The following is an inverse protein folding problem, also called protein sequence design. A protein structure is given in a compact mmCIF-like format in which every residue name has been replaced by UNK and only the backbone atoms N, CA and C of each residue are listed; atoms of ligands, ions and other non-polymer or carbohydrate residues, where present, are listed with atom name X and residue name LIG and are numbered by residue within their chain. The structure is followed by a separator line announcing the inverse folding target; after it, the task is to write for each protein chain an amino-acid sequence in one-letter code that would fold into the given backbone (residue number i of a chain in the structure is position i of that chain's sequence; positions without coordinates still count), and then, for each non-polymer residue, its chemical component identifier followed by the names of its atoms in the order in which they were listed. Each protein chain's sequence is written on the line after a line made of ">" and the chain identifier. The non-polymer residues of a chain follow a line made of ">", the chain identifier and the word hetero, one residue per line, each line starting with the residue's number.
data_IF_601283915611
#
_entry.id   IF_601283915611
#
_cell.length_a   1.000
_cell.length_b   1.000
_cell.length_c   1.000
_cell.angle_alpha   90.00
_cell.angle_beta   90.00
_cell.angle_gamma   90.00
#
_symmetry.space_group_name_H-M   'P 1'
#
loop_
_entity.id
_entity.type
_entity.pdbx_description
1 polymer ?
#
# COMPACT_ATOMS: atom_id res chain seq x y z
N UNK A 1 11.26 11.12 16.83
CA UNK A 1 11.17 12.27 16.49
C UNK A 1 9.77 13.05 16.23
N UNK A 2 9.39 14.32 15.80
CA UNK A 2 8.10 14.69 15.47
C UNK A 2 7.84 14.07 13.89
N UNK A 3 7.03 13.03 13.53
CA UNK A 3 6.98 12.87 11.98
C UNK A 3 6.51 14.06 10.89
N UNK A 4 7.74 14.47 10.16
CA UNK A 4 7.87 15.80 9.36
C UNK A 4 6.94 15.13 7.81
N UNK A 5 5.56 15.53 8.09
CA UNK A 5 4.50 15.02 6.73
C UNK A 5 5.82 15.76 5.53
N UNK A 6 5.35 15.33 4.53
CA UNK A 6 5.65 15.84 3.08
C UNK A 6 4.48 17.08 2.61
N UNK A 7 5.14 17.62 1.82
CA UNK A 7 4.29 18.36 1.11
C UNK A 7 3.21 17.63 0.13
N UNK A 8 1.53 18.43 0.15
CA UNK A 8 0.84 17.35 -1.17
C UNK A 8 1.73 17.10 -2.29
N UNK A 9 2.45 18.40 -2.92
CA UNK A 9 3.16 18.07 -3.87
C UNK A 9 4.54 17.11 -3.87
N UNK A 10 4.87 16.73 -2.96
CA UNK A 10 6.12 15.65 -2.60
C UNK A 10 5.78 14.26 -2.49
N UNK A 11 4.45 14.26 -1.69
CA UNK A 11 3.67 13.28 -1.49
C UNK A 11 3.02 12.83 -2.58
N UNK A 12 2.73 13.69 -3.95
CA UNK A 12 2.63 13.01 -5.03
C UNK A 12 3.44 12.53 -5.78
N UNK A 13 4.35 13.33 -5.82
CA UNK A 13 5.98 12.63 -6.87
C UNK A 13 6.52 11.17 -5.75
N UNK A 14 6.57 11.38 -4.41
CA UNK A 14 6.74 10.16 -3.94
C UNK A 14 6.11 8.99 -4.46
N UNK A 15 4.83 9.39 -4.46
CA UNK A 15 3.36 8.51 -5.31
C UNK A 15 3.82 7.66 -6.70
N UNK A 16 4.45 8.75 -7.55
CA UNK A 16 4.67 8.28 -8.31
C UNK A 16 6.16 7.83 -8.55
N UNK A 17 6.37 7.59 -7.89
CA UNK A 17 7.85 6.62 -7.66
C UNK A 17 8.91 7.69 -7.39
N UNK A 18 8.56 9.13 -7.30
CA UNK A 18 10.05 10.14 -7.11
C UNK A 18 10.52 9.92 -5.18
N UNK A 19 11.83 10.13 -5.82
CA UNK A 19 12.18 10.47 -4.24
C UNK A 19 11.98 11.02 -3.15
N UNK A 20 12.42 10.85 -1.96
CA UNK A 20 12.30 12.18 -1.07
C UNK A 20 13.05 12.13 0.15
N UNK A 21 13.55 13.48 0.20
CA UNK A 21 14.70 13.72 1.14
C UNK A 21 14.74 13.32 2.34
N UNK A 22 15.74 12.49 2.45
CA UNK A 22 16.53 11.94 4.35
C UNK A 22 15.39 12.04 5.30
N UNK A 23 15.14 13.55 5.36
CA UNK A 23 14.21 14.39 6.90
C UNK A 23 13.18 13.68 6.77
N UNK A 24 12.43 12.95 5.63
CA UNK A 24 10.92 12.42 5.31
C UNK A 24 11.02 10.61 5.88
N UNK A 25 12.29 10.24 6.18
CA UNK A 25 12.88 8.76 6.41
C UNK A 25 11.55 8.11 7.00
N UNK A 26 11.16 8.86 8.34
CA UNK A 26 10.76 8.37 9.62
C UNK A 26 9.23 8.39 9.36
N UNK A 27 8.86 9.30 7.91
CA UNK A 27 7.72 8.94 7.97
C UNK A 27 7.54 7.95 6.84
N UNK A 28 8.40 7.62 6.10
CA UNK A 28 8.25 6.79 4.72
C UNK A 28 8.53 5.32 5.48
N UNK A 29 9.15 5.19 6.69
CA UNK A 29 8.91 3.94 7.32
C UNK A 29 8.13 3.44 7.77
N UNK A 30 7.25 4.50 8.25
CA UNK A 30 5.89 4.67 8.93
C UNK A 30 4.42 4.31 7.76
N UNK A 31 4.57 5.30 7.10
CA UNK A 31 3.36 4.64 4.90
C UNK A 31 3.96 3.32 5.31
N UNK A 32 4.83 2.88 5.23
CA UNK A 32 5.22 1.58 4.42
C UNK A 32 5.24 0.11 5.88
N UNK A 33 4.84 1.11 6.98
CA UNK A 33 4.42 -0.38 8.03
C UNK A 33 3.66 -0.06 9.12
N UNK A 34 2.71 1.08 8.50
CA UNK A 34 1.42 1.27 9.22
C UNK A 34 0.14 0.33 8.61
N UNK A 35 -0.54 -0.16 9.61
CA UNK A 35 -1.77 -1.41 9.30
C UNK A 35 -2.82 -0.88 8.24
N UNK A 36 -2.46 0.47 7.82
CA UNK A 36 -3.60 1.02 6.51
C UNK A 36 -2.67 1.17 5.39
N UNK A 37 -1.98 0.34 5.13
CA UNK A 37 -0.69 0.36 3.78
C UNK A 37 -0.91 -0.22 2.76
N UNK A 38 -2.02 -0.86 2.99
CA UNK A 38 -2.67 -1.66 1.94
C UNK A 38 -4.12 -1.17 1.26
N UNK A 39 -4.63 -0.30 2.38
CA UNK A 39 -5.48 1.17 1.55
C UNK A 39 -4.89 1.91 0.80
N UNK A 40 -3.94 2.41 1.48
CA UNK A 40 -3.15 3.26 1.07
C UNK A 40 -2.66 2.90 -0.44
N UNK A 41 -2.10 1.88 -0.72
CA UNK A 41 -1.72 1.19 -2.10
C UNK A 41 -2.94 1.55 -3.03
N UNK A 42 -4.63 0.47 -2.54
CA UNK A 42 -5.39 0.52 -3.16
C UNK A 42 -5.52 1.81 -3.82
N UNK A 43 -5.90 2.95 -2.66
CA UNK A 43 -6.27 4.57 -3.52
C UNK A 43 -5.19 4.84 -4.37
N UNK A 44 -4.08 4.37 -4.28
CA UNK A 44 -3.31 5.15 -5.45
C UNK A 44 -2.91 4.56 -6.64
N UNK A 45 -3.19 3.25 -6.45
CA UNK A 45 -3.40 2.05 -7.91
C UNK A 45 -5.19 2.97 -8.25
N UNK A 46 -5.91 3.39 -7.78
CA UNK A 46 -6.89 4.20 -8.43
C UNK A 46 -7.02 5.46 -9.17
N UNK A 47 -6.19 6.21 -8.16
CA UNK A 47 -5.66 7.35 -8.86
C UNK A 47 -4.86 7.19 -10.14
N UNK A 48 -4.13 6.26 -10.00
CA UNK A 48 -3.14 6.00 -11.55
C UNK A 48 -4.51 5.34 -12.66
N UNK A 49 -5.18 4.26 -11.98
CA UNK A 49 -6.26 3.65 -13.26
C UNK A 49 -7.61 5.01 -13.43
N UNK A 50 -7.94 5.77 -12.48
CA UNK A 50 -8.54 6.98 -13.12
C UNK A 50 -8.67 7.28 -14.24
N UNK A 51 -7.51 7.87 -14.61
CA UNK A 51 -7.36 8.86 -15.93
C UNK A 51 -7.21 7.66 -16.89
N UNK A 52 -7.13 6.34 -16.80
CA UNK A 52 -7.03 5.10 -17.88
C UNK A 52 -8.46 5.00 -18.17
N UNK A 53 -9.30 4.85 -16.71
CA UNK A 53 -10.86 4.85 -17.02
C UNK A 53 -11.44 5.39 -17.63
N UNK A 54 -11.28 6.65 -17.31
CA UNK A 54 -11.61 7.69 -18.30
C UNK A 54 -11.58 7.92 -19.58
N UNK A 55 -10.36 7.60 -20.26
CA UNK A 55 -10.03 7.71 -21.76
C UNK A 55 -11.45 6.48 -22.06
N UNK A 56 -10.98 5.12 -21.45
CA UNK A 56 -11.56 4.17 -21.50
C UNK A 56 -13.12 4.73 -22.25
N UNK A 57 -14.00 5.44 -21.21
CA UNK A 57 -15.10 5.61 -20.87
C UNK A 57 -15.51 6.92 -22.10
N UNK A 58 -14.41 7.56 -22.99
CA UNK A 58 -14.59 8.13 -24.05
C UNK A 58 -14.86 7.57 -25.11
N UNK A 59 -14.07 6.52 -25.51
CA UNK A 59 -14.75 5.75 -26.80
C UNK A 59 -15.98 5.96 -27.48
N UNK A 60 -15.99 5.91 -28.66
CA UNK A 60 -17.37 5.85 -29.06
C UNK A 60 -17.38 4.35 -28.95
N UNK A 61 -19.00 3.88 -28.27
CA UNK A 61 -19.62 2.86 -28.20
C UNK A 61 -20.35 2.46 -27.22
N UNK A 62 -21.49 1.18 -27.36
CA UNK A 62 -22.38 0.99 -26.25
C UNK A 62 -21.71 1.00 -24.92
N UNK A 63 -22.52 1.93 -24.19
CA UNK A 63 -21.66 2.41 -22.33
C UNK A 63 -21.79 1.16 -21.82
N UNK A 64 -22.87 -0.15 -22.25
CA UNK A 64 -22.55 -1.74 -21.24
C UNK A 64 -21.24 -2.41 -21.94
N UNK A 65 -20.68 -2.42 -22.94
CA UNK A 65 -19.27 -2.17 -23.37
C UNK A 65 -18.10 -1.50 -22.94
N UNK A 66 -18.35 -0.74 -22.52
CA UNK A 66 -17.68 0.38 -22.19
C UNK A 66 -17.43 0.08 -20.46
N UNK A 67 -18.23 -0.33 -20.14
CA UNK A 67 -18.60 -0.39 -18.67
C UNK A 67 -17.42 -1.79 -17.75
N UNK A 68 -17.64 -3.19 -19.00
CA UNK A 68 -17.16 -3.83 -19.26
C UNK A 68 -15.58 -4.16 -19.73
N UNK A 69 -15.19 -3.68 -20.69
CA UNK A 69 -13.94 -3.22 -20.54
C UNK A 69 -13.37 -2.27 -19.24
N UNK A 70 -13.97 -1.24 -18.87
CA UNK A 70 -12.93 -0.24 -17.87
C UNK A 70 -12.86 -1.41 -16.95
N UNK A 71 -14.16 -2.41 -16.21
CA UNK A 71 -14.29 -3.37 -15.15
C UNK A 71 -12.95 -4.10 -15.27
N UNK A 72 -12.68 -4.78 -16.16
CA UNK A 72 -11.39 -6.00 -16.74
C UNK A 72 -10.15 -5.37 -16.35
N UNK A 73 -9.94 -3.90 -16.96
CA UNK A 73 -8.57 -3.19 -17.35
C UNK A 73 -8.87 -3.40 -15.40
N UNK A 74 -9.73 -2.65 -14.51
CA UNK A 74 -9.64 -1.87 -13.41
C UNK A 74 -9.21 -3.44 -12.46
N UNK A 75 -9.88 -4.63 -12.83
CA UNK A 75 -10.16 -5.79 -12.00
C UNK A 75 -8.03 -6.14 -12.69
N UNK A 76 -7.99 -6.39 -13.99
CA UNK A 76 -6.27 -6.82 -13.74
C UNK A 76 -5.47 -6.19 -12.91
N UNK A 77 -5.63 -4.33 -13.20
CA UNK A 77 -4.83 -3.84 -12.87
C UNK A 77 -4.54 -3.60 -11.35
N UNK A 78 -5.80 -3.76 -10.44
CA UNK A 78 -6.01 -3.87 -9.44
C UNK A 78 -5.29 -5.34 -8.76
N UNK A 79 -5.51 -6.36 -9.36
CA UNK A 79 -4.70 -8.04 -9.12
C UNK A 79 -3.13 -7.84 -9.03
N UNK A 80 -2.66 -7.17 -10.40
CA UNK A 80 -1.12 -7.21 -10.33
C UNK A 80 -0.82 -6.16 -9.19
N UNK A 81 -1.48 -4.64 -9.47
CA UNK A 81 -1.36 -3.83 -7.89
C UNK A 81 -1.10 -4.78 -6.06
N UNK A 82 -1.70 -5.74 -6.18
CA UNK A 82 -2.18 -6.04 -5.03
C UNK A 82 -0.80 -7.20 -4.80
N UNK A 83 -0.82 -8.06 -5.78
CA UNK A 83 0.19 -8.85 -6.10
C UNK A 83 1.97 -8.76 -6.26
N UNK A 84 1.92 -7.42 -6.26
CA UNK A 84 3.96 -6.57 -6.83
C UNK A 84 3.71 -5.74 -5.52
N UNK A 85 2.14 -5.67 -4.40
CA UNK A 85 2.40 -4.69 -3.22
C UNK A 85 3.45 -4.30 -2.87
N UNK A 86 4.35 -5.25 -2.01
CA UNK A 86 5.01 -5.73 -1.42
C UNK A 86 6.50 -5.44 -1.58
N UNK A 87 6.53 -5.76 -3.00
CA UNK A 87 7.66 -5.66 -4.17
C UNK A 87 7.92 -3.66 -3.92
N UNK A 88 6.73 -3.92 -4.64
CA UNK A 88 6.41 -2.08 -4.69
C UNK A 88 7.19 -1.07 -3.50
N UNK A 89 6.55 -1.69 -2.18
CA UNK A 89 7.29 -0.89 -0.91
C UNK A 89 8.57 -1.22 -0.57
N UNK A 90 9.48 -2.45 -1.16
CA UNK A 90 10.37 -2.54 -0.36
C UNK A 90 11.66 -1.95 -1.58
N UNK A 91 10.76 -1.64 -2.72
CA UNK A 91 11.47 -1.07 -3.95
C UNK A 91 11.77 0.27 -3.49
N UNK A 92 10.74 1.18 -3.63
CA UNK A 92 10.85 2.34 -2.57
C UNK A 92 11.29 2.28 -1.67
N UNK A 93 11.79 1.71 -0.55
CA UNK A 93 12.74 1.66 0.61
C UNK A 93 14.06 1.66 0.35
N UNK A 94 14.36 0.88 -0.50
CA UNK A 94 15.35 0.74 -1.44
C UNK A 94 15.93 1.91 -1.74
N UNK A 95 14.91 2.34 -2.65
CA UNK A 95 15.23 3.38 -3.25
C UNK A 95 15.60 4.97 -2.59
N UNK A 96 15.07 4.85 -1.48
CA UNK A 96 15.44 6.10 -0.52
C UNK A 96 16.68 5.51 0.74
N UNK A 97 17.60 4.80 0.46
CA UNK A 97 18.18 4.38 1.10
C UNK A 97 18.32 3.11 2.21
N UNK A 98 17.16 2.84 2.57
CA UNK A 98 17.03 1.86 3.23
C UNK A 98 17.37 0.73 2.83
N UNK A 99 17.80 -0.51 4.06
CA UNK A 99 18.10 -1.85 3.50
C UNK A 99 17.30 -2.45 2.84
N UNK A 100 17.38 -3.27 2.24
CA UNK A 100 16.36 -4.58 1.76
C UNK A 100 15.92 -5.46 2.90
N UNK A 101 14.05 -5.44 2.40
CA UNK A 101 13.66 -6.26 3.63
C UNK A 101 13.39 -5.91 4.94
N UNK A 102 13.58 -3.95 5.09
CA UNK A 102 13.23 -3.39 6.53
C UNK A 102 11.71 -3.61 6.59
N UNK A 103 11.22 -3.39 5.22
CA UNK A 103 9.74 -2.96 5.72
C UNK A 103 8.78 -4.31 5.55
N UNK A 104 9.66 -5.26 5.16
CA UNK A 104 9.22 -7.02 5.24
C UNK A 104 9.50 -7.24 6.68
N UNK A 105 10.37 -7.30 7.05
CA UNK A 105 10.82 -7.05 8.72
C UNK A 105 10.46 -6.67 9.70
N UNK A 106 10.03 -5.50 9.59
CA UNK A 106 9.01 -4.28 11.04
C UNK A 106 7.71 -4.67 11.01
N UNK A 107 7.01 -5.27 9.22
CA UNK A 107 6.08 -5.74 9.32
C UNK A 107 5.43 -7.03 9.76
N UNK A 108 6.64 -7.82 9.85
CA UNK A 108 6.77 -9.35 10.24
C UNK A 108 6.92 -9.32 11.81
N UNK A 109 7.46 -8.52 12.19
CA UNK A 109 7.66 -7.63 14.00
C UNK A 109 6.63 -7.42 14.79
N UNK A 110 5.51 -6.46 13.93
CA UNK A 110 4.32 -6.13 14.09
C UNK A 110 3.27 -6.83 14.08
N UNK A 111 3.26 -8.09 13.07
CA UNK A 111 2.04 -9.00 13.05
C UNK A 111 2.71 -9.84 14.32
N UNK A 112 3.82 -10.64 14.87
CA UNK A 112 4.03 -11.13 15.69
C UNK A 112 3.58 -10.99 16.91
N UNK A 113 3.71 -10.00 17.21
CA UNK A 113 3.06 -8.79 18.58
C UNK A 113 2.08 -9.16 18.50
N UNK A 114 1.33 -8.75 17.53
CA UNK A 114 -0.53 -8.78 17.53
C UNK A 114 -1.07 -10.43 17.26
N UNK A 115 -0.12 -11.34 17.22
CA UNK A 115 -0.49 -12.56 17.10
C UNK A 115 -0.21 -13.07 18.50
N UNK A 116 0.47 -12.63 19.17
CA UNK A 116 0.97 -12.61 20.51
C UNK A 116 -0.29 -12.49 21.63
N UNK A 117 -0.74 -11.29 21.46
CA UNK A 117 -1.40 -10.77 22.32
C UNK A 117 -2.97 -11.82 21.78
N UNK A 118 -3.30 -11.98 20.59
CA UNK A 118 -4.26 -12.75 20.13
C UNK A 118 -3.88 -14.21 20.94
N UNK A 119 -3.08 -14.64 20.73
CA UNK A 119 -3.09 -15.88 21.47
C UNK A 119 -3.06 -15.69 23.03
N UNK A 120 -2.91 -14.60 23.53
CA UNK A 120 -2.50 -14.92 25.44
C UNK A 120 -4.40 -13.92 25.49
N UNK A 121 -5.13 -13.67 24.90
CA UNK A 121 -6.16 -13.22 24.58
C UNK A 121 -7.08 -14.66 24.85
N UNK A 122 -6.67 -15.57 23.97
CA UNK A 122 -7.06 -16.87 23.98
C UNK A 122 -6.83 -17.81 24.60
N UNK A 123 -5.54 -17.85 25.03
CA UNK A 123 -5.24 -18.60 26.37
C UNK A 123 -5.84 -18.52 27.61
N UNK A 124 -6.14 -16.79 27.29
CA UNK A 124 -6.87 -16.68 29.12
C UNK A 124 -8.13 -17.29 29.12
N UNK A 125 -8.79 -17.13 27.68
CA UNK A 125 -10.39 -17.61 27.64
C UNK A 125 -10.74 -19.19 27.66
N UNK A 126 -9.55 -19.83 27.18
CA UNK A 126 -9.27 -20.98 27.51
C UNK A 126 -9.02 -22.11 28.15
N UNK A 127 -8.07 -21.35 28.75
CA UNK A 127 -7.13 -22.40 29.82
C UNK A 127 -7.69 -22.45 31.14
N UNK A 128 -8.76 -22.16 31.62
CA UNK A 128 -8.72 -22.20 32.83
C UNK A 128 -10.51 -22.85 32.44
N UNK A 129 -11.16 -23.66 31.17
CA UNK A 129 -11.53 -24.48 31.03
C UNK A 129 -11.44 -26.46 30.31
N UNK A 130 -9.73 -26.24 31.23
CA UNK A 130 -9.28 -27.72 30.41
C UNK A 130 -8.83 -28.09 31.99
#
# INVERSE_FOLDING_TARGET
>A
MPRKRPDVFRWLWYSLGGRLSERYHDWILHDATTGSWRWRHVARSTVMIAPLCAVWLLLPGPLPLRLAIVLMAALVAYFYSMAYMEESIEHRLAKNGFPPGIGRRTRAEAAAVAEAEVTERYLARYRDQA
#
